data_IF_819519399473
#
_entry.id   IF_819519399473
#
_cell.length_a   1.000
_cell.length_b   1.000
_cell.length_c   1.000
_cell.angle_alpha   90.00
_cell.angle_beta   90.00
_cell.angle_gamma   90.00
#
_symmetry.space_group_name_H-M   'P 1'
#
loop_
_entity.id
_entity.type
_entity.pdbx_description
1 polymer ?
#
# COMPACT_ATOMS: atom_id res chain seq x y z
N UNK A 1 -10.21 0.30 -55.58
CA UNK A 1 -9.29 0.72 -54.35
C UNK A 1 -9.27 -0.64 -53.36
N UNK A 2 -7.70 -0.72 -53.35
CA UNK A 2 -7.30 -1.97 -52.48
C UNK A 2 -7.42 -1.62 -50.79
N UNK A 3 -8.52 -1.86 -49.82
CA UNK A 3 -8.66 -1.54 -48.13
C UNK A 3 -7.47 -1.44 -47.69
N UNK A 4 -6.19 -2.10 -48.23
CA UNK A 4 -5.03 -2.20 -47.57
C UNK A 4 -3.94 -1.23 -47.84
N UNK A 5 -4.30 -0.02 -48.76
CA UNK A 5 -3.66 0.94 -49.33
C UNK A 5 -4.81 2.09 -48.33
N UNK A 6 -5.72 1.97 -48.36
CA UNK A 6 -6.53 3.00 -47.03
C UNK A 6 -5.92 2.65 -45.63
N UNK A 7 -5.87 1.46 -45.14
CA UNK A 7 -5.19 1.25 -43.89
C UNK A 7 -4.20 2.00 -43.51
N UNK A 8 -3.06 1.90 -45.20
CA UNK A 8 -1.68 2.22 -44.64
C UNK A 8 -1.35 3.61 -45.00
N UNK A 9 -2.41 4.40 -45.96
CA UNK A 9 -2.36 5.41 -45.51
C UNK A 9 -3.17 6.09 -44.59
N UNK A 10 -3.76 5.86 -43.25
CA UNK A 10 -4.74 5.92 -42.32
C UNK A 10 -3.16 5.74 -41.10
N UNK A 11 -2.63 4.72 -41.23
CA UNK A 11 -1.64 4.17 -40.15
C UNK A 11 -0.42 5.05 -40.35
N UNK A 12 -0.22 6.09 -42.04
CA UNK A 12 1.10 7.23 -41.71
C UNK A 12 0.51 8.40 -41.56
N UNK A 13 -0.71 8.63 -42.01
CA UNK A 13 -1.29 10.05 -41.06
C UNK A 13 -1.19 10.11 -39.63
N UNK A 14 -1.90 8.64 -38.93
CA UNK A 14 -1.36 8.32 -37.39
C UNK A 14 -0.37 9.10 -37.14
N UNK A 15 1.48 8.03 -37.48
CA UNK A 15 2.27 8.42 -37.35
C UNK A 15 3.29 10.26 -37.71
N UNK A 16 2.29 10.45 -38.33
CA UNK A 16 2.88 12.25 -39.25
C UNK A 16 2.44 12.75 -37.64
N UNK A 17 1.02 12.02 -37.50
CA UNK A 17 0.12 13.00 -36.46
C UNK A 17 0.59 13.30 -35.21
N UNK A 18 1.14 12.08 -34.61
CA UNK A 18 1.61 11.98 -33.45
C UNK A 18 3.35 12.48 -33.55
N UNK A 19 4.02 12.27 -34.07
CA UNK A 19 5.03 13.04 -34.70
C UNK A 19 5.05 14.78 -34.48
N UNK A 20 4.27 15.26 -35.29
CA UNK A 20 3.99 16.62 -35.33
C UNK A 20 3.63 17.04 -33.44
N UNK A 21 2.53 16.10 -32.79
CA UNK A 21 1.93 16.55 -31.87
C UNK A 21 3.28 16.56 -30.43
N UNK A 22 4.42 15.63 -30.81
CA UNK A 22 5.44 15.41 -30.14
C UNK A 22 6.22 16.30 -30.30
N UNK A 23 6.23 17.17 -31.09
CA UNK A 23 7.04 18.30 -31.51
C UNK A 23 6.53 19.45 -30.58
N UNK A 24 5.44 19.44 -30.94
CA UNK A 24 5.04 20.87 -30.29
C UNK A 24 4.62 20.71 -29.03
N UNK A 25 4.41 19.57 -28.47
CA UNK A 25 4.32 19.50 -27.07
C UNK A 25 5.74 19.32 -26.28
N UNK A 26 6.82 19.69 -27.17
CA UNK A 26 8.09 19.79 -26.29
C UNK A 26 8.55 21.18 -26.11
N UNK A 27 7.79 21.75 -27.19
CA UNK A 27 7.84 23.70 -27.03
C UNK A 27 6.84 24.29 -26.15
N UNK A 28 5.78 23.50 -26.00
CA UNK A 28 4.85 23.64 -24.95
C UNK A 28 5.59 23.99 -23.41
N UNK A 29 5.10 25.27 -22.70
CA UNK A 29 5.46 25.62 -21.17
C UNK A 29 4.40 26.11 -20.70
N UNK A 30 3.49 25.36 -19.34
CA UNK A 30 2.67 25.95 -18.51
C UNK A 30 3.77 26.94 -17.69
N UNK A 31 2.63 28.53 -17.57
CA UNK A 31 3.10 29.44 -17.03
C UNK A 31 3.22 30.65 -18.10
N UNK A 32 3.33 31.71 -17.16
CA UNK A 32 3.79 32.97 -17.59
C UNK A 32 5.32 33.67 -17.66
N UNK A 33 5.65 34.28 -18.53
CA UNK A 33 6.94 34.48 -18.36
C UNK A 33 7.74 36.03 -17.55
N UNK A 34 6.81 36.84 -17.42
CA UNK A 34 6.84 37.62 -16.53
C UNK A 34 5.34 38.48 -15.83
N UNK A 35 5.29 39.14 -14.82
CA UNK A 35 4.12 39.92 -14.47
C UNK A 35 2.96 39.58 -13.41
N UNK A 36 2.41 38.98 -14.03
CA UNK A 36 1.03 38.39 -13.41
C UNK A 36 0.59 36.97 -14.12
N UNK A 37 -0.54 36.57 -13.54
CA UNK A 37 -0.74 35.64 -12.18
C UNK A 37 -1.11 34.29 -12.31
N UNK A 38 -1.73 33.26 -11.24
CA UNK A 38 -2.13 32.39 -11.29
C UNK A 38 -2.31 31.27 -12.41
N UNK A 39 -1.90 30.14 -13.44
CA UNK A 39 -2.58 29.54 -14.14
C UNK A 39 -3.31 28.53 -13.41
N UNK A 40 -4.80 28.38 -14.09
CA UNK A 40 -5.45 26.52 -13.99
C UNK A 40 -5.23 25.70 -14.72
N UNK A 41 -4.46 24.68 -14.21
CA UNK A 41 -4.52 23.42 -14.68
C UNK A 41 -5.32 22.09 -14.29
N UNK A 42 -6.18 21.82 -15.19
CA UNK A 42 -7.02 20.46 -14.80
C UNK A 42 -6.44 19.40 -15.32
N UNK A 43 -6.04 18.29 -13.92
CA UNK A 43 -5.55 16.60 -14.14
C UNK A 43 -7.12 15.73 -13.83
N UNK A 44 -7.00 15.04 -15.10
CA UNK A 44 -7.99 14.33 -15.22
C UNK A 44 -8.20 12.84 -14.32
N UNK A 45 -9.47 12.64 -13.43
CA UNK A 45 -9.98 11.32 -13.19
C UNK A 45 -10.68 10.33 -14.43
N UNK A 46 -9.69 9.57 -15.04
CA UNK A 46 -10.24 8.63 -15.86
C UNK A 46 -11.12 7.93 -15.80
N UNK A 47 -12.46 8.17 -16.16
CA UNK A 47 -13.66 7.52 -16.71
C UNK A 47 -14.55 5.88 -15.16
N UNK A 48 -15.46 6.56 -15.09
CA UNK A 48 -16.53 6.01 -14.33
C UNK A 48 -16.41 4.36 -14.43
N UNK A 49 -15.59 3.61 -13.97
CA UNK A 49 -15.69 2.25 -13.53
C UNK A 49 -15.89 2.11 -11.91
N UNK A 50 -17.20 1.17 -11.40
CA UNK A 50 -17.55 1.25 -10.50
C UNK A 50 -16.43 -0.16 -10.17
N UNK A 51 -15.63 0.26 -9.56
CA UNK A 51 -14.23 -1.03 -8.82
C UNK A 51 -14.48 -1.62 -7.57
N UNK A 52 -14.70 -3.39 -7.81
CA UNK A 52 -14.92 -3.98 -6.06
C UNK A 52 -13.04 -3.93 -5.84
N UNK A 53 -13.01 -3.55 -4.78
CA UNK A 53 -11.87 -3.83 -4.50
C UNK A 53 -11.38 -5.45 -3.91
N UNK A 54 -10.14 -5.83 -3.88
CA UNK A 54 -9.43 -6.57 -2.93
C UNK A 54 -8.63 -6.08 -1.70
N UNK A 55 -8.95 -6.32 -0.51
CA UNK A 55 -8.23 -5.20 0.29
C UNK A 55 -7.59 -6.09 1.39
N UNK A 56 -6.14 -5.67 1.53
CA UNK A 56 -5.51 -6.06 2.48
C UNK A 56 -4.70 -5.34 3.95
N UNK A 57 -4.68 -5.99 5.24
CA UNK A 57 -4.62 -5.43 5.93
C UNK A 57 -2.91 -5.73 6.09
N UNK A 58 -1.81 -5.12 6.24
CA UNK A 58 -0.30 -5.94 6.67
C UNK A 58 -0.33 -5.01 7.95
N UNK A 59 0.80 -5.82 8.52
CA UNK A 59 1.48 -5.46 9.62
C UNK A 59 2.51 -6.59 10.04
N UNK A 60 3.62 -5.85 10.77
CA UNK A 60 5.15 -6.24 10.42
C UNK A 60 5.96 -5.39 11.99
N UNK A 61 6.76 -6.45 12.72
CA UNK A 61 7.42 -6.25 13.23
C UNK A 61 8.99 -4.99 13.22
N UNK A 62 8.50 -4.19 13.23
CA UNK A 62 10.10 -3.54 13.32
C UNK A 62 11.85 -4.59 13.15
N UNK A 63 12.48 -4.73 11.98
CA UNK A 63 13.61 -5.92 12.51
C UNK A 63 13.41 -7.11 12.68
N UNK A 64 11.67 -7.66 12.37
CA UNK A 64 11.31 -9.39 12.30
C UNK A 64 11.20 -9.05 10.67
N UNK A 65 11.62 -9.19 9.23
CA UNK A 65 10.13 -8.83 8.27
C UNK A 65 10.07 -10.64 8.11
N UNK A 66 10.20 -11.36 9.00
CA UNK A 66 9.15 -12.83 9.37
C UNK A 66 8.01 -12.62 9.75
N UNK A 67 8.27 -11.44 10.60
CA UNK A 67 6.15 -11.66 11.68
C UNK A 67 5.87 -10.77 10.68
N UNK A 68 5.56 -10.06 9.15
CA UNK A 68 4.84 -9.70 8.39
C UNK A 68 3.61 -10.66 8.63
N UNK A 69 2.59 -10.09 8.94
CA UNK A 69 1.38 -10.89 8.85
C UNK A 69 0.71 -9.90 7.70
N UNK A 70 -0.21 -11.05 6.70
CA UNK A 70 -0.95 -10.06 5.70
C UNK A 70 -2.82 -10.99 6.04
N UNK A 71 -3.54 -9.78 6.40
CA UNK A 71 -5.09 -10.23 6.90
C UNK A 71 -5.58 -9.47 5.50
N UNK A 72 -6.27 -10.21 4.54
CA UNK A 72 -7.52 -10.21 4.10
C UNK A 72 -8.63 -9.22 4.56
N UNK A 73 -9.18 -8.42 3.83
CA UNK A 73 -9.93 -7.70 4.51
C UNK A 73 -11.82 -7.76 3.84
N UNK A 74 -12.89 -7.38 3.62
CA UNK A 74 -14.14 -7.71 2.68
C UNK A 74 -13.69 -6.86 1.74
N UNK A 75 -14.34 -7.48 0.53
CA UNK A 75 -13.94 -6.50 -0.82
C UNK A 75 -14.73 -5.02 -0.38
N UNK A 76 -14.60 -4.29 -0.98
CA UNK A 76 -15.22 -3.16 -1.00
C UNK A 76 -15.59 -2.13 -2.58
N UNK A 77 -16.78 -2.03 -2.64
CA UNK A 77 -16.71 -1.60 -3.97
C UNK A 77 -16.43 0.20 -3.59
N UNK A 78 -15.74 1.11 -4.55
CA UNK A 78 -15.42 2.14 -4.69
C UNK A 78 -16.37 2.87 -5.02
N UNK A 79 -16.73 4.08 -3.65
CA UNK A 79 -17.70 4.79 -3.75
C UNK A 79 -17.54 6.14 -4.89
N UNK A 80 -18.41 6.72 -5.81
CA UNK A 80 -18.75 7.53 -6.73
C UNK A 80 -17.44 8.84 -6.49
N UNK A 81 -16.50 9.13 -7.53
CA UNK A 81 -15.71 10.11 -6.94
C UNK A 81 -14.40 9.83 -5.77
N UNK A 82 -14.33 8.57 -5.03
CA UNK A 82 -13.56 8.34 -4.42
C UNK A 82 -12.34 7.88 -5.06
N UNK A 83 -11.06 8.02 -4.62
CA UNK A 83 -9.60 7.23 -5.71
C UNK A 83 -9.57 5.93 -4.85
N UNK A 84 -10.23 5.48 -4.12
CA UNK A 84 -9.95 3.88 -3.69
C UNK A 84 -10.90 3.24 -2.74
N UNK A 85 -10.63 2.37 -1.95
CA UNK A 85 -11.32 1.88 -1.51
C UNK A 85 -12.07 2.59 0.15
N UNK A 86 -11.04 3.73 0.60
CA UNK A 86 -11.23 3.93 1.73
C UNK A 86 -10.46 3.65 2.72
N UNK A 87 -10.51 4.18 4.29
CA UNK A 87 -10.05 3.56 5.04
C UNK A 87 -10.56 2.33 5.51
N UNK A 88 -9.86 1.66 6.24
CA UNK A 88 -10.86 0.60 6.91
C UNK A 88 -11.35 0.56 7.89
N UNK A 89 -12.85 0.04 8.00
CA UNK A 89 -13.78 0.40 8.90
C UNK A 89 -13.62 0.22 10.54
N UNK A 90 -14.07 0.82 11.07
CA UNK A 90 -13.56 0.73 12.79
C UNK A 90 -13.94 -0.69 13.17
N UNK A 91 -15.43 -1.30 12.64
CA UNK A 91 -15.51 -2.65 12.97
C UNK A 91 -14.37 -3.69 12.49
N UNK A 92 -13.83 -3.77 11.66
CA UNK A 92 -12.58 -4.71 10.98
C UNK A 92 -11.82 -4.55 11.78
N UNK A 93 -11.02 -3.30 12.07
CA UNK A 93 -9.67 -3.07 12.73
C UNK A 93 -9.79 -3.35 13.88
N UNK A 94 -11.34 -2.74 14.83
CA UNK A 94 -11.24 -3.46 16.49
C UNK A 94 -10.93 -5.30 16.25
N UNK A 95 -11.88 -5.64 15.39
CA UNK A 95 -11.77 -7.37 15.46
C UNK A 95 -10.62 -7.63 15.12
N UNK A 96 -9.43 -7.07 14.39
CA UNK A 96 -8.06 -7.16 13.89
C UNK A 96 -7.39 -7.07 15.27
N UNK A 97 -7.42 -5.72 15.74
CA UNK A 97 -6.33 -5.34 16.50
C UNK A 97 -6.81 -6.31 18.14
N UNK A 98 -7.99 -6.97 18.44
CA UNK A 98 -8.38 -7.77 19.65
C UNK A 98 -7.79 -8.58 19.24
N UNK A 99 -7.77 -9.54 18.01
CA UNK A 99 -6.87 -10.51 17.67
C UNK A 99 -5.35 -10.77 18.00
N UNK A 100 -5.18 -9.78 17.14
CA UNK A 100 -3.40 -9.61 16.81
C UNK A 100 -2.67 -8.94 17.91
N UNK A 101 -3.12 -7.89 18.69
CA UNK A 101 -2.84 -6.96 19.80
C UNK A 101 -2.80 -6.66 20.99
N UNK A 102 -4.10 -7.17 21.18
CA UNK A 102 -4.64 -7.05 22.64
C UNK A 102 -3.76 -7.68 23.52
N UNK A 103 -3.66 -7.35 24.83
CA UNK A 103 -2.62 -7.28 25.75
C UNK A 103 -1.04 -7.92 25.37
N UNK A 104 -0.78 -7.35 24.60
CA UNK A 104 0.85 -7.91 23.88
C UNK A 104 1.66 -6.63 24.06
N UNK A 105 1.63 -5.77 24.86
CA UNK A 105 2.25 -4.48 25.07
C UNK A 105 2.72 -3.68 23.94
N UNK A 106 1.91 -3.07 23.02
CA UNK A 106 2.54 -3.44 21.59
C UNK A 106 2.50 -1.61 21.60
N UNK A 107 3.80 -0.82 21.09
CA UNK A 107 3.63 0.49 20.47
C UNK A 107 3.28 0.80 18.87
N UNK A 108 1.81 0.96 18.35
CA UNK A 108 1.85 0.99 17.24
C UNK A 108 1.91 2.25 16.23
N UNK A 109 2.64 2.20 15.64
CA UNK A 109 2.66 2.99 14.37
C UNK A 109 2.11 2.25 12.78
N UNK A 110 0.91 3.53 12.73
CA UNK A 110 -0.26 3.27 11.63
C UNK A 110 -0.47 4.38 11.03
N UNK A 111 -0.63 4.88 9.51
CA UNK A 111 -1.25 6.08 9.17
C UNK A 111 -2.75 6.23 9.02
N UNK A 112 -3.53 4.83 9.60
CA UNK A 112 -5.18 5.21 9.48
C UNK A 112 -5.67 5.53 10.64
N UNK A 113 -6.46 6.88 10.11
CA UNK A 113 -7.06 7.40 10.97
C UNK A 113 -8.12 7.15 12.13
N UNK A 114 -8.36 6.05 11.46
CA UNK A 114 -9.68 4.85 12.13
C UNK A 114 -8.62 3.86 13.22
N UNK A 115 -7.83 3.45 12.99
CA UNK A 115 -7.00 2.88 14.51
C UNK A 115 -6.67 3.06 15.54
N UNK A 116 -6.23 4.87 14.89
CA UNK A 116 -6.15 5.88 16.12
C UNK A 116 -7.37 5.99 17.19
N UNK A 117 -8.38 5.95 16.59
CA UNK A 117 -9.58 6.00 17.37
C UNK A 117 -10.06 4.78 18.09
N UNK A 118 -9.48 3.50 17.98
CA UNK A 118 -9.47 2.46 18.75
C UNK A 118 -8.96 2.42 19.89
N UNK A 119 -9.34 2.27 21.12
CA UNK A 119 -8.96 1.50 22.20
C UNK A 119 -8.85 0.53 22.38
N UNK A 120 -7.16 -0.24 22.11
CA UNK A 120 -7.49 -1.88 22.76
C UNK A 120 -6.22 -1.85 24.21
N UNK A 121 -6.43 -2.86 24.57
CA UNK A 121 -5.83 -2.60 26.17
C UNK A 121 -4.42 -3.55 25.34
N UNK A 122 -3.37 -2.70 26.13
CA UNK A 122 -1.85 -3.07 25.61
C UNK A 122 -1.14 -2.90 24.45
N UNK A 123 -2.02 -1.66 23.84
CA UNK A 123 -1.35 -1.02 22.92
C UNK A 123 -1.59 0.44 22.65
N UNK A 124 -0.26 0.65 22.95
CA UNK A 124 0.22 2.35 22.65
C UNK A 124 0.04 2.96 20.81
N UNK A 125 -0.77 3.61 20.64
CA UNK A 125 -0.87 4.48 19.50
C UNK A 125 -0.03 5.96 19.55
N UNK A 126 0.50 5.74 18.49
CA UNK A 126 1.61 7.29 18.73
C UNK A 126 0.49 8.81 18.06
N UNK A 127 -0.44 8.92 18.93
CA UNK A 127 -1.18 10.31 18.43
C UNK A 127 -0.53 11.36 18.48
N UNK A 128 0.22 12.20 17.96
CA UNK A 128 0.88 13.43 18.26
C UNK A 128 0.08 14.16 17.14
N UNK A 129 -0.67 15.35 17.88
CA UNK A 129 -0.70 16.76 18.07
C UNK A 129 0.06 17.27 19.04
N UNK A 130 0.89 18.31 17.87
CA UNK A 130 1.60 19.21 18.42
C UNK A 130 1.05 20.78 18.65
N UNK A 131 0.96 21.39 19.97
CA UNK A 131 0.71 22.47 20.23
C UNK A 131 1.60 23.59 19.84
N UNK A 132 0.95 24.25 18.47
CA UNK A 132 1.42 25.33 17.78
C UNK A 132 1.07 26.45 17.51
N UNK A 133 1.70 27.60 17.98
CA UNK A 133 0.81 28.49 17.58
C UNK A 133 -0.54 28.75 18.34
N UNK A 134 -0.78 28.31 19.69
CA UNK A 134 -1.73 28.77 19.78
C UNK A 134 -3.11 27.75 19.17
N UNK A 135 -2.55 26.89 18.34
CA UNK A 135 -3.27 25.71 17.66
C UNK A 135 -2.79 24.05 18.22
N UNK A 136 -3.83 23.50 18.34
CA UNK A 136 -3.52 21.83 18.12
C UNK A 136 -3.62 21.48 16.65
N UNK A 137 -2.01 21.53 16.04
CA UNK A 137 -1.91 20.94 14.69
C UNK A 137 -1.32 19.49 14.77
N UNK A 138 -1.99 18.88 13.66
CA UNK A 138 -1.31 17.24 13.28
C UNK A 138 -0.03 17.70 12.57
N UNK A 139 0.97 17.18 13.09
CA UNK A 139 2.63 17.28 12.48
C UNK A 139 2.43 16.13 11.22
N UNK A 140 2.81 16.25 9.46
CA UNK A 140 2.76 15.83 8.75
C UNK A 140 4.10 14.36 9.42
N UNK A 141 3.93 13.03 8.85
CA UNK A 141 5.19 12.17 9.27
C UNK A 141 6.08 12.35 9.10
N UNK A 142 7.46 12.72 9.28
CA UNK A 142 8.60 12.76 9.20
C UNK A 142 9.25 11.31 8.54
N UNK A 143 9.85 10.85 7.96
CA UNK A 143 9.99 9.55 7.36
C UNK A 143 10.73 9.14 8.77
N UNK A 144 11.74 8.97 8.96
CA UNK A 144 12.55 8.32 10.16
C UNK A 144 12.10 9.10 11.66
N UNK A 145 11.44 9.31 12.19
CA UNK A 145 11.37 10.30 13.85
C UNK A 145 11.80 9.10 14.71
N UNK A 146 12.97 9.71 15.72
CA UNK A 146 12.63 8.91 16.86
C UNK A 146 12.15 9.30 17.82
N UNK A 147 10.97 8.67 18.33
CA UNK A 147 10.28 8.86 19.77
C UNK A 147 10.41 8.30 20.59
N UNK A 148 9.77 9.01 21.95
CA UNK A 148 10.11 8.87 22.73
C UNK A 148 8.38 8.68 23.86
N UNK A 149 8.60 7.48 24.01
CA UNK A 149 7.09 7.26 24.43
C UNK A 149 7.06 7.26 26.28
N UNK A 150 6.58 7.69 26.90
CA UNK A 150 6.20 7.21 28.08
C UNK A 150 4.99 5.83 28.45
N UNK A 151 5.64 5.19 28.51
CA UNK A 151 5.07 3.71 29.07
C UNK A 151 3.62 3.71 29.90
N UNK A 152 2.64 2.93 30.51
CA UNK A 152 2.11 2.98 31.34
C UNK A 152 2.47 2.48 33.06
N UNK A 153 3.81 1.84 32.79
CA UNK A 153 4.43 2.20 34.31
C UNK A 153 5.04 3.41 34.75
N UNK A 154 5.04 4.05 33.66
CA UNK A 154 6.22 5.30 33.81
C UNK A 154 7.63 5.19 32.89
N UNK A 155 7.73 4.09 32.88
CA UNK A 155 8.92 3.84 32.18
C UNK A 155 9.08 4.43 30.88
N UNK A 156 10.69 5.24 30.36
CA UNK A 156 10.85 5.90 29.04
C UNK A 156 11.77 5.15 28.24
N UNK A 157 10.77 4.57 26.40
CA UNK A 157 11.18 4.32 26.06
C UNK A 157 10.82 5.18 24.23
N UNK A 158 12.24 5.04 23.92
CA UNK A 158 13.07 5.94 22.68
C UNK A 158 13.36 4.55 21.37
N UNK A 159 12.09 4.84 20.64
CA UNK A 159 12.07 4.00 19.36
C UNK A 159 11.66 4.89 18.25
N UNK A 160 12.29 4.38 16.84
CA UNK A 160 12.15 4.35 15.72
C UNK A 160 10.44 4.79 15.35
N UNK A 161 9.71 5.66 15.03
CA UNK A 161 8.15 5.41 14.34
C UNK A 161 8.45 5.56 12.79
N UNK A 162 6.78 5.58 12.64
CA UNK A 162 6.83 5.61 11.21
C UNK A 162 6.36 4.36 10.35
N UNK A 163 5.51 4.43 9.98
CA UNK A 163 5.08 2.96 8.87
C UNK A 163 5.70 2.21 7.47
N UNK A 164 7.64 3.07 7.54
CA UNK A 164 7.48 3.10 6.57
C UNK A 164 8.25 1.26 6.17
N UNK A 165 8.46 0.60 7.55
CA UNK A 165 8.56 -0.66 7.49
C UNK A 165 7.72 -1.75 6.70
N UNK A 166 6.28 -1.23 6.90
CA UNK A 166 5.13 -1.84 6.26
C UNK A 166 5.13 -1.72 4.80
N UNK A 167 5.45 -0.11 4.49
CA UNK A 167 6.01 0.29 3.60
C UNK A 167 6.47 -0.62 2.25
N UNK A 168 7.70 -1.03 3.05
CA UNK A 168 8.78 -1.91 1.84
C UNK A 168 8.14 -2.87 1.93
N UNK A 169 7.63 -3.40 2.96
CA UNK A 169 6.74 -5.02 3.10
C UNK A 169 5.91 -4.90 1.74
N UNK A 170 4.79 -3.54 1.91
CA UNK A 170 4.46 -3.58 0.32
C UNK A 170 4.70 -3.41 -0.83
N UNK A 171 5.55 -2.52 -0.60
CA UNK A 171 6.38 -2.57 -1.99
C UNK A 171 7.10 -4.00 -2.60
N UNK A 172 7.76 -4.33 -1.78
CA UNK A 172 8.59 -5.95 -1.70
C UNK A 172 7.12 -7.11 -2.92
N UNK A 173 5.84 -6.89 -1.88
CA UNK A 173 4.73 -7.66 -2.65
C UNK A 173 4.19 -6.85 -3.46
N UNK A 174 4.36 -5.64 -4.05
CA UNK A 174 3.47 -5.36 -5.23
C UNK A 174 4.17 -5.14 -6.54
N UNK A 175 6.09 -5.52 -5.87
CA UNK A 175 6.78 -5.81 -7.29
C UNK A 175 6.58 -6.79 -7.98
N UNK A 176 6.33 -8.20 -6.89
CA UNK A 176 5.84 -9.65 -7.20
C UNK A 176 4.51 -9.55 -8.13
N UNK A 177 3.70 -8.81 -7.73
CA UNK A 177 2.47 -8.84 -8.35
C UNK A 177 1.98 -8.55 -9.62
N UNK A 178 3.15 -7.78 -10.69
CA UNK A 178 2.99 -7.39 -11.75
C UNK A 178 1.81 -6.49 -12.13
N UNK A 179 2.14 -5.36 -11.64
CA UNK A 179 1.37 -4.01 -12.15
C UNK A 179 0.38 -4.15 -13.40
N UNK A 180 -0.30 -4.38 -13.51
CA UNK A 180 -1.94 -4.17 -14.75
C UNK A 180 -2.92 -5.62 -14.07
N UNK A 181 -3.14 -6.01 -13.53
CA UNK A 181 -3.90 -6.63 -12.76
C UNK A 181 -4.82 -6.13 -12.35
N UNK A 182 -6.06 -5.50 -13.28
CA UNK A 182 -7.34 -6.17 -12.87
C UNK A 182 -7.99 -7.34 -12.67
N UNK A 183 -7.89 -7.62 -11.15
CA UNK A 183 -8.32 -9.38 -10.92
C UNK A 183 -9.43 -9.26 -10.45
N UNK A 184 -10.28 -10.38 -10.64
CA UNK A 184 -11.39 -10.60 -9.89
C UNK A 184 -10.84 -10.88 -8.70
N UNK A 185 -12.10 -9.78 -7.53
CA UNK A 185 -12.33 -9.96 -6.08
C UNK A 185 -12.03 -11.57 -5.95
N UNK A 186 -11.60 -11.79 -4.71
CA UNK A 186 -11.57 -13.26 -3.90
C UNK A 186 -10.88 -14.31 -5.07
N UNK A 187 -10.13 -14.11 -6.06
CA UNK A 187 -9.06 -14.67 -6.94
C UNK A 187 -8.33 -15.34 -5.97
N UNK A 188 -8.56 -16.85 -6.18
CA UNK A 188 -7.48 -17.82 -5.11
C UNK A 188 -6.09 -17.49 -5.87
N UNK A 189 -5.69 -17.80 -7.37
CA UNK A 189 -4.50 -17.53 -7.96
C UNK A 189 -3.86 -15.83 -7.15
N UNK A 190 -4.25 -14.56 -7.19
CA UNK A 190 -4.31 -13.78 -6.34
C UNK A 190 -3.60 -13.82 -4.51
N UNK A 191 -4.55 -14.48 -4.40
CA UNK A 191 -4.28 -14.86 -2.72
C UNK A 191 -3.11 -15.72 -2.39
N UNK A 192 -3.16 -16.88 -3.78
CA UNK A 192 -1.81 -17.91 -3.66
C UNK A 192 -0.42 -16.73 -4.20
N UNK A 193 -0.90 -16.29 -4.90
CA UNK A 193 0.63 -15.10 -5.13
C UNK A 193 0.79 -14.12 -3.80
N UNK A 194 -0.31 -13.23 -3.50
CA UNK A 194 0.26 -12.72 -2.28
C UNK A 194 0.72 -13.45 -1.02
N UNK A 195 0.82 -14.74 -0.96
CA UNK A 195 1.40 -16.01 -0.19
C UNK A 195 2.30 -16.12 -0.62
N UNK A 196 3.18 -16.38 -1.20
CA UNK A 196 3.85 -16.41 -2.26
C UNK A 196 5.46 -15.52 -1.82
N UNK A 197 4.65 -13.83 -2.33
CA UNK A 197 5.24 -12.99 -2.12
C UNK A 197 5.73 -12.72 -0.77
N UNK A 198 4.71 -13.03 0.07
CA UNK A 198 5.01 -12.40 1.70
C UNK A 198 5.78 -13.89 2.42
N UNK A 199 5.87 -14.83 1.62
CA UNK A 199 6.92 -15.93 2.18
C UNK A 199 8.64 -15.95 1.61
N UNK A 200 8.49 -15.01 0.34
CA UNK A 200 10.01 -14.61 -0.24
C UNK A 200 10.33 -13.31 0.61
N UNK A 201 9.06 -12.65 1.18
CA UNK A 201 9.67 -11.54 2.31
C UNK A 201 10.47 -11.71 3.89
N UNK A 202 9.00 -13.20 4.10
CA UNK A 202 10.07 -13.55 5.39
C UNK A 202 11.04 -14.07 5.46
N UNK A 203 11.56 -14.67 3.73
CA UNK A 203 13.02 -15.52 4.03
C UNK A 203 14.17 -14.84 3.44
N UNK A 204 13.60 -13.30 3.31
CA UNK A 204 14.54 -12.51 2.75
C UNK A 204 15.74 -11.84 3.24
N UNK A 205 17.63 -12.26 2.48
CA UNK A 205 18.58 -11.97 3.00
C UNK A 205 18.88 -13.65 3.65
N UNK A 206 17.95 -14.72 3.39
CA UNK A 206 18.52 -15.90 3.65
C UNK A 206 18.82 -16.38 1.92
N UNK A 207 19.29 -17.53 2.22
CA UNK A 207 19.36 -18.41 1.18
C UNK A 207 17.70 -18.82 0.42
N UNK A 208 17.74 -18.69 -0.85
CA UNK A 208 16.13 -19.40 -1.20
C UNK A 208 16.12 -20.43 -1.79
N UNK A 209 17.22 -21.45 -1.97
CA UNK A 209 17.57 -22.71 -2.22
C UNK A 209 17.20 -23.54 -0.91
N UNK A 210 18.01 -23.44 -0.07
CA UNK A 210 17.70 -23.96 1.42
C UNK A 210 16.35 -23.66 1.66
N UNK A 211 15.75 -22.41 1.78
CA UNK A 211 14.37 -21.98 2.11
C UNK A 211 13.05 -22.78 1.62
N UNK A 212 13.31 -22.73 0.01
CA UNK A 212 12.15 -23.83 -0.41
C UNK A 212 12.38 -24.98 -0.01
N UNK A 213 13.74 -25.59 -0.02
CA UNK A 213 14.09 -26.75 0.35
C UNK A 213 13.06 -27.57 1.71
N UNK A 214 13.40 -26.24 2.62
CA UNK A 214 12.38 -26.15 4.14
C UNK A 214 10.95 -26.74 4.00
N UNK A 215 10.56 -25.65 2.87
CA UNK A 215 9.44 -25.53 2.82
C UNK A 215 8.70 -26.67 2.10
N UNK A 216 9.35 -27.24 1.10
CA UNK A 216 8.89 -28.52 0.40
C UNK A 216 9.46 -30.04 1.71
N UNK A 217 9.90 -30.07 2.48
CA UNK A 217 10.18 -31.17 3.21
C UNK A 217 8.98 -31.13 4.58
N UNK A 218 8.70 -29.98 4.46
CA UNK A 218 7.55 -29.62 5.43
C UNK A 218 6.39 -30.16 5.01
N UNK A 219 5.78 -29.72 3.99
CA UNK A 219 4.91 -30.52 2.55
C UNK A 219 4.86 -32.00 2.77
N UNK A 220 5.89 -32.33 2.66
CA UNK A 220 6.11 -33.59 2.20
C UNK A 220 5.87 -34.78 3.46
N UNK A 221 6.58 -34.34 4.58
CA UNK A 221 5.38 -34.72 5.79
C UNK A 221 4.50 -34.44 6.04
N UNK A 222 3.58 -33.49 5.97
CA UNK A 222 2.25 -33.37 6.30
C UNK A 222 1.21 -33.89 5.28
N UNK A 223 1.94 -34.54 4.20
CA UNK A 223 0.90 -35.18 2.97
C UNK A 223 1.05 -36.40 3.80
N UNK A 224 2.35 -37.09 3.57
CA UNK A 224 2.42 -38.30 4.23
C UNK A 224 1.74 -38.67 5.90
N UNK A 225 1.91 -37.53 6.30
CA UNK A 225 0.76 -37.60 7.84
C UNK A 225 -1.12 -38.06 7.27
N UNK A 226 -1.37 -38.19 6.15
CA UNK A 226 -2.61 -37.71 5.85
C UNK A 226 -3.37 -39.17 5.28
N UNK A 227 -1.97 -40.12 4.72
CA UNK A 227 -2.24 -41.40 4.31
C UNK A 227 -1.68 -42.35 5.28
#
# INVERSE_FOLDING_TARGET
MNHKAVERIEKSLAFTRKAYVESEQKLMRFGFTKGHKWMEAEDSPAQSRVMKWEQWLGMVARGKPSSLVLIRLPCVTTRKRAPGPGAIKKVHWTKIANTWLKGRNIILHTDSARSYKAKVAGVLHEKKRVWKAGKWIWKPPTFVRIAKHTLPDGRRLTVKAGTQVVDRAWRYIKDRLKINQNVKCNSTLLQAKIRSAQFEYWQRGKDAWASTGELFTWYMSNIAEKF
#
